data_IF_124724562007
#
_entry.id   IF_124724562007
#
_cell.length_a   1.000
_cell.length_b   1.000
_cell.length_c   1.000
_cell.angle_alpha   90.00
_cell.angle_beta   90.00
_cell.angle_gamma   90.00
#
_symmetry.space_group_name_H-M   'P 1'
#
loop_
_entity.id
_entity.type
_entity.pdbx_description
1 polymer ?
#
# COMPACT_ATOMS: atom_id res chain seq x y z
N UNK A 1 57.21 35.34 19.50
CA UNK A 1 55.98 34.60 19.44
C UNK A 1 54.80 35.09 18.52
N UNK A 2 54.83 35.41 17.43
CA UNK A 2 53.37 36.34 17.19
C UNK A 2 52.35 34.64 16.78
N UNK A 3 50.71 34.91 17.39
CA UNK A 3 49.84 34.00 17.05
C UNK A 3 49.44 34.45 15.54
N UNK A 4 49.29 33.46 14.30
CA UNK A 4 48.39 33.82 13.36
C UNK A 4 47.17 33.07 13.73
N UNK A 5 45.95 34.24 13.64
CA UNK A 5 44.33 33.68 14.04
C UNK A 5 44.51 34.22 12.33
N UNK A 6 44.22 33.04 11.69
CA UNK A 6 43.51 33.01 10.37
C UNK A 6 42.07 33.20 10.48
N UNK A 7 41.48 34.31 9.76
CA UNK A 7 39.90 34.57 10.23
C UNK A 7 39.92 33.85 8.49
N UNK A 8 38.92 32.57 8.66
CA UNK A 8 38.21 31.89 7.44
C UNK A 8 36.84 32.62 6.84
N UNK A 9 36.85 34.17 6.35
CA UNK A 9 35.94 34.54 5.86
C UNK A 9 35.33 33.53 4.77
N UNK A 10 34.57 32.95 4.64
CA UNK A 10 33.73 32.37 3.61
C UNK A 10 32.47 33.12 3.48
N UNK A 11 32.76 33.71 2.05
CA UNK A 11 31.44 34.66 1.93
C UNK A 11 30.22 34.06 2.37
N UNK A 12 29.61 34.86 2.40
CA UNK A 12 28.42 34.91 3.65
C UNK A 12 27.02 35.29 2.26
N UNK A 13 27.38 35.43 1.17
CA UNK A 13 26.67 35.86 -0.36
C UNK A 13 26.58 34.42 -0.55
N UNK A 14 27.54 33.49 -0.61
CA UNK A 14 27.06 31.79 -1.30
C UNK A 14 25.98 31.59 -0.36
N UNK A 15 26.43 31.45 1.21
CA UNK A 15 25.33 30.64 2.06
C UNK A 15 23.81 31.36 1.58
N UNK A 16 23.41 32.58 1.55
CA UNK A 16 22.35 33.13 1.06
C UNK A 16 21.52 32.86 0.19
N UNK A 17 22.32 32.48 -1.33
CA UNK A 17 21.94 32.44 -2.74
C UNK A 17 21.97 30.84 -2.56
N UNK A 18 22.34 30.23 -2.27
CA UNK A 18 22.51 28.84 -1.93
C UNK A 18 21.00 28.79 -1.30
N UNK A 19 20.70 29.17 0.28
CA UNK A 19 19.47 29.51 1.10
C UNK A 19 18.36 29.40 0.57
N UNK A 20 18.95 30.67 -0.04
CA UNK A 20 17.18 31.20 -1.38
C UNK A 20 17.08 29.97 -2.81
N UNK A 21 18.27 29.48 -2.94
CA UNK A 21 17.63 28.63 -4.25
C UNK A 21 17.35 27.64 -3.99
N UNK A 22 18.00 26.79 -2.48
CA UNK A 22 17.08 25.38 -2.07
C UNK A 22 15.30 25.84 -1.42
N UNK A 23 15.65 27.44 -0.75
CA UNK A 23 13.82 27.70 -0.21
C UNK A 23 13.14 27.71 -1.70
N UNK A 24 13.62 28.63 -2.83
CA UNK A 24 12.88 28.53 -3.80
C UNK A 24 12.66 27.02 -4.55
N UNK A 25 13.25 25.90 -4.09
CA UNK A 25 13.34 24.65 -5.02
C UNK A 25 12.06 23.83 -4.09
N UNK A 26 12.40 24.13 -2.60
CA UNK A 26 11.59 23.70 -1.93
C UNK A 26 9.83 24.14 -2.39
N UNK A 27 9.60 25.39 -2.27
CA UNK A 27 8.73 25.51 -2.32
C UNK A 27 7.93 25.32 -4.02
N UNK A 28 8.80 24.88 -4.82
CA UNK A 28 8.21 24.52 -6.10
C UNK A 28 8.30 22.86 -5.91
N UNK A 29 8.56 22.50 -4.78
CA UNK A 29 8.53 20.71 -4.75
C UNK A 29 7.88 19.79 -3.94
N UNK A 30 6.90 20.78 -3.57
CA UNK A 30 6.25 20.18 -2.37
C UNK A 30 4.73 19.86 -2.87
N UNK A 31 4.16 18.38 -2.50
CA UNK A 31 3.47 18.00 -3.60
C UNK A 31 4.01 17.43 -4.84
N UNK A 32 3.27 16.75 -5.60
CA UNK A 32 3.54 16.05 -7.32
C UNK A 32 3.86 17.41 -7.77
N UNK A 33 5.24 17.17 -9.09
CA UNK A 33 5.64 17.99 -9.83
C UNK A 33 4.56 18.65 -10.83
N UNK A 34 5.01 20.33 -11.06
CA UNK A 34 3.71 21.23 -11.00
C UNK A 34 3.67 21.04 -12.86
N UNK A 35 4.82 20.80 -13.09
CA UNK A 35 4.58 20.69 -15.06
C UNK A 35 5.50 18.74 -14.92
N UNK A 36 4.56 18.68 -16.29
CA UNK A 36 4.66 17.38 -16.85
C UNK A 36 6.18 17.76 -18.01
N UNK A 37 6.55 16.69 -18.40
CA UNK A 37 7.44 16.63 -19.55
C UNK A 37 7.04 15.26 -20.34
N UNK A 38 6.82 15.84 -21.95
CA UNK A 38 6.46 14.19 -22.23
C UNK A 38 6.94 12.84 -22.25
N UNK A 39 7.84 12.78 -21.28
CA UNK A 39 8.55 11.71 -21.10
C UNK A 39 7.84 11.32 -19.49
N UNK A 40 7.52 12.00 -19.12
CA UNK A 40 6.73 12.24 -17.95
C UNK A 40 5.19 11.46 -18.09
N UNK A 41 4.43 12.06 -19.34
CA UNK A 41 3.36 11.42 -19.60
C UNK A 41 3.24 10.32 -20.16
N UNK A 42 4.49 9.67 -20.73
CA UNK A 42 4.34 9.17 -21.68
C UNK A 42 4.98 7.51 -20.56
N UNK A 43 5.38 7.99 -19.58
CA UNK A 43 5.58 6.62 -18.43
C UNK A 43 4.22 6.85 -17.45
N UNK A 44 3.98 7.40 -17.69
CA UNK A 44 2.62 7.91 -16.83
C UNK A 44 1.74 6.83 -17.34
N UNK A 45 1.25 6.92 -18.80
CA UNK A 45 0.48 6.43 -19.56
C UNK A 45 0.93 4.60 -19.52
N UNK A 46 2.03 4.61 -19.75
CA UNK A 46 2.84 3.02 -19.40
C UNK A 46 2.61 2.55 -18.79
N UNK A 47 2.58 3.08 -17.10
CA UNK A 47 1.79 2.58 -15.64
C UNK A 47 0.61 2.61 -16.14
N UNK A 48 -0.38 3.34 -16.25
CA UNK A 48 -1.87 3.15 -16.08
C UNK A 48 -2.17 1.78 -17.44
N UNK A 49 -1.43 1.75 -18.18
CA UNK A 49 -1.51 -0.04 -19.16
C UNK A 49 -1.17 -1.02 -18.33
N UNK A 50 0.14 -0.79 -18.12
CA UNK A 50 0.68 -2.19 -17.53
C UNK A 50 0.31 -2.34 -15.74
N UNK A 51 0.24 -1.82 -15.12
CA UNK A 51 -0.23 -1.97 -13.96
C UNK A 51 -1.87 -3.19 -13.71
N UNK A 52 -2.51 -3.08 -14.32
CA UNK A 52 -3.53 -3.55 -14.57
C UNK A 52 -3.70 -5.23 -15.36
N UNK A 53 -2.49 -5.09 -16.61
CA UNK A 53 -1.63 -6.00 -17.05
C UNK A 53 -1.74 -7.35 -15.94
N UNK A 54 -0.20 -6.66 -15.47
CA UNK A 54 0.45 -7.52 -14.42
C UNK A 54 -0.54 -8.14 -13.30
N UNK A 55 -1.59 -7.50 -12.91
CA UNK A 55 -2.43 -8.17 -11.77
C UNK A 55 -3.44 -9.08 -12.45
N UNK A 56 -3.53 -8.98 -13.80
CA UNK A 56 -4.58 -10.14 -14.91
C UNK A 56 -3.46 -10.87 -14.97
N UNK A 57 -2.50 -10.67 -15.36
CA UNK A 57 -1.32 -11.61 -15.44
C UNK A 57 -0.72 -12.63 -14.05
N UNK A 58 -0.46 -11.78 -13.01
CA UNK A 58 -0.13 -13.06 -11.82
C UNK A 58 -1.19 -13.48 -11.67
N UNK A 59 -2.83 -13.20 -11.31
CA UNK A 59 -4.08 -14.19 -11.33
C UNK A 59 -4.08 -15.18 -12.46
N UNK A 60 -3.54 -14.82 -13.94
CA UNK A 60 -3.62 -15.99 -14.78
C UNK A 60 -2.60 -16.63 -14.40
N UNK A 61 -1.52 -16.69 -14.29
CA UNK A 61 -0.32 -17.43 -13.20
C UNK A 61 -0.33 -18.87 -12.25
N UNK A 62 -1.47 -17.64 -11.51
CA UNK A 62 -1.77 -18.75 -10.05
C UNK A 62 -3.06 -19.57 -11.16
N UNK A 63 -4.00 -19.09 -12.01
CA UNK A 63 -4.87 -20.16 -12.15
C UNK A 63 -4.74 -21.05 -13.45
N UNK A 64 -4.03 -20.93 -13.91
CA UNK A 64 -3.60 -21.92 -15.21
C UNK A 64 -2.48 -22.60 -15.22
N UNK A 65 -1.73 -22.04 -14.69
CA UNK A 65 0.05 -22.63 -15.01
C UNK A 65 0.69 -22.42 -13.31
N UNK A 66 0.03 -22.79 -12.38
CA UNK A 66 0.59 -23.22 -11.00
C UNK A 66 2.04 -22.28 -10.70
N UNK A 67 1.35 -20.96 -10.66
CA UNK A 67 2.17 -19.92 -10.29
C UNK A 67 3.25 -19.31 -10.95
N UNK A 68 3.69 -20.49 -12.41
CA UNK A 68 4.99 -20.29 -13.37
C UNK A 68 4.57 -19.19 -13.88
N UNK A 69 5.35 -17.81 -14.23
CA UNK A 69 5.54 -17.13 -14.60
C UNK A 69 6.14 -17.42 -16.01
N UNK A 70 7.28 -18.35 -15.88
CA UNK A 70 7.93 -18.85 -17.57
C UNK A 70 6.68 -18.92 -18.22
N UNK A 71 5.78 -20.42 -17.48
CA UNK A 71 4.84 -20.96 -18.43
C UNK A 71 4.33 -19.94 -18.76
N UNK A 72 3.35 -18.99 -18.19
CA UNK A 72 2.41 -17.95 -18.46
C UNK A 72 3.16 -16.89 -19.77
N UNK A 73 4.46 -16.83 -19.81
CA UNK A 73 4.89 -15.82 -20.45
C UNK A 73 5.43 -16.67 -21.91
N UNK A 74 5.53 -17.88 -21.66
CA UNK A 74 5.82 -18.78 -23.44
C UNK A 74 4.43 -18.87 -23.33
N UNK A 75 3.47 -19.00 -22.87
CA UNK A 75 1.66 -19.32 -23.65
C UNK A 75 1.47 -18.08 -24.20
N UNK A 76 2.17 -16.78 -23.29
CA UNK A 76 1.65 -15.47 -24.12
C UNK A 76 2.26 -15.12 -25.07
N UNK A 77 3.57 -15.77 -25.27
CA UNK A 77 4.24 -15.11 -26.80
C UNK A 77 3.59 -16.40 -28.05
N UNK A 78 3.10 -17.34 -27.35
CA UNK A 78 2.91 -18.46 -28.53
C UNK A 78 1.32 -17.52 -29.07
N UNK A 79 0.42 -18.03 -28.02
CA UNK A 79 -0.83 -17.47 -28.65
C UNK A 79 -1.31 -15.92 -28.35
N UNK A 80 -0.53 -15.16 -28.34
CA UNK A 80 -0.44 -13.76 -28.51
C UNK A 80 -1.33 -13.07 -27.67
N UNK A 81 -1.54 -12.01 -27.22
CA UNK A 81 -2.45 -11.20 -26.27
C UNK A 81 -4.22 -11.57 -26.14
N UNK A 82 -4.26 -11.49 -27.21
CA UNK A 82 -5.99 -11.43 -27.40
C UNK A 82 -5.94 -12.66 -27.37
N UNK A 83 -5.74 -13.55 -27.89
CA UNK A 83 -6.03 -15.49 -27.84
C UNK A 83 -5.65 -15.38 -26.50
N UNK A 84 -4.85 -15.24 -25.56
CA UNK A 84 -4.17 -15.35 -24.17
C UNK A 84 -5.19 -14.83 -23.37
N UNK A 85 -5.68 -13.07 -23.23
CA UNK A 85 -6.67 -12.76 -22.82
C UNK A 85 -8.38 -13.77 -22.65
N UNK A 86 -8.53 -14.45 -24.25
CA UNK A 86 -9.16 -14.49 -24.74
C UNK A 86 -9.68 -16.37 -23.46
N UNK A 87 -8.52 -17.06 -23.24
CA UNK A 87 -8.69 -18.55 -23.00
C UNK A 87 -8.54 -18.25 -21.44
N UNK A 88 -7.22 -17.40 -21.10
CA UNK A 88 -7.25 -17.27 -19.54
C UNK A 88 -7.33 -16.38 -19.09
N UNK A 89 -7.78 -15.26 -19.70
CA UNK A 89 -8.41 -13.68 -18.95
C UNK A 89 -9.38 -13.94 -18.02
N UNK A 90 -9.34 -13.67 -16.54
CA UNK A 90 -10.46 -13.69 -15.94
C UNK A 90 -11.80 -12.70 -16.70
N UNK A 91 -12.92 -13.86 -16.34
CA UNK A 91 -14.30 -13.24 -16.85
C UNK A 91 -15.36 -11.96 -16.17
N UNK A 92 -15.44 -11.21 -16.70
CA UNK A 92 -16.84 -10.58 -15.45
C UNK A 92 -18.08 -11.32 -15.10
N UNK A 93 -18.27 -11.34 -14.28
CA UNK A 93 -19.70 -11.88 -13.98
C UNK A 93 -20.53 -10.50 -13.14
N UNK A 94 -21.84 -10.82 -13.31
CA UNK A 94 -23.03 -9.67 -12.78
C UNK A 94 -23.06 -9.94 -11.40
N UNK A 95 -22.61 -11.05 -10.88
CA UNK A 95 -22.29 -11.62 -9.49
C UNK A 95 -21.38 -10.84 -8.51
N UNK A 96 -20.37 -11.02 -9.09
CA UNK A 96 -19.17 -10.24 -8.32
C UNK A 96 -18.88 -8.74 -8.85
N UNK A 97 -19.67 -8.29 -10.21
CA UNK A 97 -19.84 -6.80 -9.34
C UNK A 97 -20.67 -6.26 -9.01
N UNK A 98 -22.32 -7.09 -8.96
CA UNK A 98 -23.37 -6.24 -7.47
C UNK A 98 -22.33 -6.96 -6.10
N UNK A 99 -21.53 -7.61 -6.25
CA UNK A 99 -21.07 -8.27 -4.58
C UNK A 99 -19.81 -7.04 -4.33
N UNK A 100 -19.21 -6.58 -5.66
CA UNK A 100 -18.25 -5.36 -5.14
C UNK A 100 -18.56 -4.16 -5.24
N UNK A 101 -19.85 -4.04 -6.01
CA UNK A 101 -20.65 -2.87 -5.43
C UNK A 101 -21.15 -2.40 -4.15
N UNK A 102 -21.58 -3.85 -3.55
CA UNK A 102 -21.96 -4.01 -2.25
C UNK A 102 -21.09 -3.92 -1.29
N UNK A 103 -20.12 -4.30 -1.28
CA UNK A 103 -18.89 -4.06 -0.70
C UNK A 103 -18.35 -2.35 -0.25
N UNK A 104 -18.44 -1.91 -1.64
CA UNK A 104 -18.26 -0.03 -1.61
C UNK A 104 -18.89 0.16 -0.97
N UNK A 105 -20.67 0.57 -1.34
CA UNK A 105 -21.40 0.59 -0.38
C UNK A 105 -21.30 0.45 1.35
N UNK A 106 -21.29 -0.87 1.04
CA UNK A 106 -20.67 -0.92 2.88
C UNK A 106 -20.03 -0.68 3.82
N UNK A 107 -18.96 -0.72 3.30
CA UNK A 107 -17.61 0.34 3.85
C UNK A 107 -17.92 1.88 3.76
N UNK A 108 -18.53 2.36 2.61
CA UNK A 108 -19.01 3.80 2.82
C UNK A 108 -19.79 3.71 3.52
N UNK A 109 -20.89 3.01 4.00
CA UNK A 109 -21.77 3.20 5.21
C UNK A 109 -21.07 3.19 6.71
N UNK A 110 -19.88 1.91 7.03
CA UNK A 110 -19.49 1.77 8.06
C UNK A 110 -18.63 3.11 8.49
N UNK A 111 -17.76 3.47 7.39
CA UNK A 111 -16.93 4.41 7.47
C UNK A 111 -17.77 5.80 7.80
N UNK A 112 -18.75 6.70 7.06
CA UNK A 112 -19.62 6.96 7.56
C UNK A 112 -20.28 6.83 8.52
N UNK A 113 -20.98 6.34 9.04
CA UNK A 113 -21.88 6.18 10.53
C UNK A 113 -21.15 5.67 11.77
N UNK A 114 -19.98 5.18 11.16
CA UNK A 114 -19.40 4.36 12.69
C UNK A 114 -18.70 4.82 13.65
N UNK A 115 -18.94 5.69 14.93
CA UNK A 115 -18.14 6.74 15.23
C UNK A 115 -16.39 6.13 15.68
N UNK A 116 -16.16 7.30 15.51
CA UNK A 116 -14.38 6.95 15.64
C UNK A 116 -13.53 7.93 16.27
N UNK A 117 -12.61 8.00 16.65
CA UNK A 117 -11.80 9.27 16.90
C UNK A 117 -11.55 10.08 15.51
N UNK A 118 -11.16 11.51 16.12
CA UNK A 118 -10.89 12.31 14.86
C UNK A 118 -9.36 12.95 15.47
N UNK A 119 -8.38 12.44 14.06
CA UNK A 119 -7.09 12.89 14.34
C UNK A 119 -7.32 13.81 13.26
N UNK A 120 -6.09 14.68 13.69
CA UNK A 120 -5.53 15.43 12.72
C UNK A 120 -4.55 15.14 11.65
N UNK A 121 -4.35 15.83 10.33
CA UNK A 121 -3.63 15.20 9.01
C UNK A 121 -2.36 16.14 9.34
N UNK A 122 -1.29 16.37 8.54
CA UNK A 122 0.47 17.18 8.36
C UNK A 122 -0.52 18.06 7.46
N UNK A 123 -0.20 19.32 8.00
CA UNK A 123 -0.39 20.85 7.15
C UNK A 123 -0.13 20.40 5.74
N UNK A 124 -1.26 20.92 4.99
CA UNK A 124 -1.46 20.98 3.43
C UNK A 124 -0.10 21.86 2.94
N UNK A 125 0.47 22.25 1.75
CA UNK A 125 1.01 23.10 0.69
C UNK A 125 0.38 24.15 1.29
N UNK A 126 -1.26 24.31 1.16
CA UNK A 126 -1.88 25.44 0.89
C UNK A 126 -1.91 25.84 2.93
N UNK A 127 -1.36 25.35 3.45
CA UNK A 127 -2.50 25.55 4.80
C UNK A 127 -3.10 24.86 5.62
N UNK A 128 -4.21 23.88 5.24
CA UNK A 128 -4.53 23.64 5.89
C UNK A 128 -4.45 22.23 6.82
N UNK A 129 -4.90 22.32 7.39
CA UNK A 129 -4.88 21.56 8.54
C UNK A 129 -6.51 20.49 8.52
N UNK A 130 -6.18 19.15 7.94
CA UNK A 130 -7.44 18.54 7.58
C UNK A 130 -7.65 17.44 8.60
N UNK A 131 -8.86 17.40 9.06
CA UNK A 131 -9.40 16.46 9.81
C UNK A 131 -9.70 15.13 9.64
N UNK A 132 -9.61 13.73 10.32
CA UNK A 132 -10.11 12.37 9.40
C UNK A 132 -10.86 11.65 10.74
N UNK A 133 -11.45 11.00 10.27
CA UNK A 133 -12.23 9.66 10.95
C UNK A 133 -11.67 8.36 10.87
N UNK A 134 -10.49 8.18 12.52
CA UNK A 134 -9.96 6.92 12.31
C UNK A 134 -10.84 6.11 12.86
N UNK A 135 -11.81 5.51 12.29
CA UNK A 135 -12.41 4.54 12.64
C UNK A 135 -12.02 3.15 12.17
N UNK A 136 -10.73 3.04 11.75
CA UNK A 136 -10.62 1.68 10.61
C UNK A 136 -10.50 0.22 11.46
N UNK A 137 -10.27 0.07 12.64
CA UNK A 137 -10.08 -0.67 13.55
C UNK A 137 -11.60 -0.93 13.83
N UNK A 138 -12.32 -0.70 14.15
CA UNK A 138 -13.86 -0.87 14.46
C UNK A 138 -14.36 -1.49 13.30
N UNK A 139 -14.21 -0.78 11.92
CA UNK A 139 -14.49 -1.26 10.83
C UNK A 139 -14.38 -2.50 10.66
N UNK A 140 -12.87 -2.87 10.71
CA UNK A 140 -11.98 -4.15 10.45
C UNK A 140 -13.27 -4.92 11.23
N UNK A 141 -13.37 -5.23 12.56
CA UNK A 141 -14.03 -5.57 13.62
C UNK A 141 -15.23 -6.18 13.31
N UNK A 142 -16.04 -4.95 13.28
CA UNK A 142 -17.57 -5.41 12.25
C UNK A 142 -17.47 -6.29 10.78
N UNK A 143 -16.42 -5.67 10.14
CA UNK A 143 -16.79 -6.69 9.05
C UNK A 143 -16.45 -7.87 9.01
N UNK A 144 -15.27 -8.15 9.69
CA UNK A 144 -14.88 -10.09 10.09
C UNK A 144 -16.22 -10.09 10.88
N UNK A 145 -16.25 -9.89 11.66
CA UNK A 145 -17.47 -10.42 13.05
C UNK A 145 -18.61 -10.82 12.07
N UNK A 146 -18.93 -9.78 11.37
CA UNK A 146 -20.53 -9.96 10.18
C UNK A 146 -20.07 -11.08 9.32
N UNK A 147 -19.12 -11.08 8.55
CA UNK A 147 -18.61 -12.50 7.25
C UNK A 147 -18.16 -13.26 8.43
N UNK A 148 -18.10 -13.64 9.24
CA UNK A 148 -17.67 -15.04 10.20
C UNK A 148 -19.22 -16.01 10.78
N UNK A 149 -19.82 -14.19 11.30
CA UNK A 149 -21.45 -15.08 11.73
C UNK A 149 -22.17 -15.35 10.49
N UNK A 150 -22.01 -14.48 9.32
CA UNK A 150 -22.71 -14.84 8.33
C UNK A 150 -22.47 -16.75 7.88
N UNK A 151 -21.10 -17.05 8.00
CA UNK A 151 -20.81 -18.32 7.88
C UNK A 151 -21.39 -19.22 8.66
N UNK A 152 -21.02 -19.01 9.97
CA UNK A 152 -21.08 -19.98 11.00
C UNK A 152 -22.95 -20.16 11.18
N UNK A 153 -23.81 -19.28 10.84
CA UNK A 153 -25.19 -19.29 10.57
C UNK A 153 -24.98 -20.23 9.39
N UNK A 154 -24.22 -20.43 7.72
CA UNK A 154 -24.46 -20.90 6.88
C UNK A 154 -25.71 -19.91 6.18
N UNK A 155 -25.51 -18.77 6.32
CA UNK A 155 -26.12 -18.26 4.66
C UNK A 155 -25.08 -17.51 4.10
N UNK A 156 -23.76 -17.80 4.51
CA UNK A 156 -22.74 -16.82 3.51
C UNK A 156 -21.65 -18.24 3.60
N UNK A 157 -21.81 -18.75 2.35
CA UNK A 157 -20.42 -19.68 1.87
C UNK A 157 -18.73 -18.69 2.17
N UNK A 158 -18.03 -18.86 3.54
CA UNK A 158 -16.91 -17.89 3.44
C UNK A 158 -15.77 -18.41 2.61
N UNK A 159 -15.81 -19.36 1.33
CA UNK A 159 -15.12 -19.77 0.34
C UNK A 159 -15.35 -18.45 -0.63
N UNK A 160 -16.49 -17.64 -0.66
CA UNK A 160 -17.33 -16.69 -1.70
C UNK A 160 -16.54 -16.15 -2.42
N UNK A 161 -15.17 -15.51 -1.95
CA UNK A 161 -14.54 -14.61 -2.31
C UNK A 161 -13.57 -15.21 -3.45
N UNK A 162 -12.51 -16.30 -2.94
CA UNK A 162 -12.35 -17.07 -3.46
C UNK A 162 -12.72 -17.87 -5.00
N UNK A 163 -14.14 -18.50 -4.92
CA UNK A 163 -15.03 -18.98 -5.46
C UNK A 163 -15.55 -17.75 -6.98
N UNK A 164 -15.06 -16.30 -6.16
CA UNK A 164 -15.69 -15.46 -7.34
C UNK A 164 -14.73 -14.65 -7.85
N UNK A 165 -13.17 -14.77 -7.33
CA UNK A 165 -12.30 -14.21 -7.82
C UNK A 165 -11.92 -13.94 -8.77
N UNK A 166 -12.07 -14.03 -10.20
CA UNK A 166 -11.89 -14.10 -11.04
C UNK A 166 -12.91 -12.51 -11.65
N UNK A 167 -14.09 -13.23 -11.36
CA UNK A 167 -15.76 -11.74 -11.07
C UNK A 167 -15.03 -10.62 -11.16
N UNK A 168 -14.43 -10.47 -9.24
CA UNK A 168 -14.17 -9.45 -8.80
C UNK A 168 -13.12 -8.81 -9.12
N UNK A 169 -11.76 -9.49 -9.75
CA UNK A 169 -10.68 -8.82 -10.24
C UNK A 169 -11.07 -8.17 -11.13
N UNK A 170 -11.94 -8.48 -12.20
CA UNK A 170 -12.55 -7.59 -13.24
C UNK A 170 -13.29 -6.60 -12.68
N UNK A 171 -13.79 -6.87 -12.21
CA UNK A 171 -14.58 -5.29 -10.80
C UNK A 171 -14.23 -4.50 -10.86
N UNK A 172 -13.00 -4.77 -9.35
CA UNK A 172 -12.03 -4.06 -8.92
C UNK A 172 -10.94 -3.22 -9.91
N UNK A 173 -10.46 -4.07 -11.10
CA UNK A 173 -9.71 -3.15 -12.56
C UNK A 173 -10.67 -2.01 -12.55
N UNK A 174 -11.63 -2.30 -13.18
CA UNK A 174 -12.83 -1.78 -13.86
C UNK A 174 -13.05 -0.50 -12.45
N UNK A 175 -13.32 -1.00 -11.62
CA UNK A 175 -13.24 0.48 -10.90
C UNK A 175 -12.34 1.32 -10.57
N UNK A 176 -11.10 0.89 -10.29
CA UNK A 176 -9.81 1.20 -9.79
C UNK A 176 -9.74 2.26 -11.25
N UNK A 177 -9.60 2.40 -12.65
CA UNK A 177 -9.69 2.98 -13.44
C UNK A 177 -10.87 4.43 -13.71
N UNK A 178 -11.88 3.92 -13.38
CA UNK A 178 -12.94 4.57 -12.78
C UNK A 178 -12.90 5.96 -11.93
N UNK A 179 -12.28 4.90 -10.83
CA UNK A 179 -12.35 5.98 -9.48
C UNK A 179 -10.84 7.11 -9.83
N UNK A 180 -10.26 7.03 -10.21
CA UNK A 180 -9.00 7.69 -11.03
C UNK A 180 -9.59 9.24 -11.73
N UNK A 181 -10.84 8.46 -12.93
CA UNK A 181 -11.29 9.10 -13.88
C UNK A 181 -12.38 10.34 -12.87
N UNK A 182 -12.96 9.44 -11.70
CA UNK A 182 -13.92 10.41 -11.48
C UNK A 182 -13.23 11.40 -10.46
N UNK A 183 -11.66 11.37 -9.89
CA UNK A 183 -11.06 12.36 -9.17
C UNK A 183 -10.39 13.23 -9.88
N UNK A 184 -10.35 12.96 -11.08
CA UNK A 184 -9.34 14.18 -11.80
C UNK A 184 -11.14 15.02 -12.36
N UNK A 185 -11.84 14.60 -12.63
CA UNK A 185 -13.21 14.98 -12.92
C UNK A 185 -13.91 16.38 -11.76
N UNK A 186 -13.91 15.80 -10.86
CA UNK A 186 -13.69 16.45 -9.30
C UNK A 186 -12.95 17.29 -9.12
N UNK A 187 -11.76 17.02 -9.46
CA UNK A 187 -10.78 18.27 -9.49
C UNK A 187 -11.29 19.19 -9.72
N UNK A 188 -11.73 19.00 -11.21
CA UNK A 188 -12.30 20.47 -12.14
C UNK A 188 -13.78 21.20 -11.46
N UNK A 189 -14.35 20.43 -10.97
CA UNK A 189 -15.99 20.82 -11.15
C UNK A 189 -15.90 20.86 -9.60
N UNK A 190 -15.31 20.39 -8.80
CA UNK A 190 -16.18 20.27 -7.44
C UNK A 190 -14.88 20.12 -6.36
N UNK A 191 -14.01 21.10 -6.27
CA UNK A 191 -12.65 20.55 -5.72
C UNK A 191 -12.31 20.96 -4.36
N UNK A 192 -12.09 20.39 -3.18
CA UNK A 192 -12.59 20.21 -1.98
C UNK A 192 -11.68 21.23 -1.41
N UNK A 193 -10.27 21.35 -1.89
CA UNK A 193 -9.67 22.68 -1.27
C UNK A 193 -8.75 23.41 -2.67
N UNK A 194 -9.36 24.38 -3.10
CA UNK A 194 -8.45 24.89 -4.53
C UNK A 194 -7.17 25.23 -4.81
N UNK A 195 -7.09 25.54 -3.14
CA UNK A 195 -5.72 26.11 -3.14
C UNK A 195 -4.52 24.72 -3.09
N UNK A 196 -4.76 23.58 -2.75
CA UNK A 196 -3.85 22.37 -2.97
C UNK A 196 -4.06 21.88 -3.96
N UNK A 197 -5.09 21.80 -5.04
CA UNK A 197 -4.32 21.99 -6.67
C UNK A 197 -3.27 21.89 -7.36
N UNK A 198 -2.88 20.81 -8.17
CA UNK A 198 -2.32 21.31 -8.37
C UNK A 198 -2.07 20.60 -10.25
N UNK A 199 -2.19 21.65 -11.22
CA UNK A 199 -2.34 20.92 -13.17
C UNK A 199 -0.90 21.40 -13.68
N UNK A 200 -0.30 19.76 -14.35
CA UNK A 200 0.99 19.97 -14.46
C UNK A 200 0.81 19.89 -16.28
N UNK A 201 -0.52 20.54 -16.86
CA UNK A 201 -1.14 21.05 -18.39
C UNK A 201 -0.93 19.44 -19.27
N UNK A 202 -0.88 18.26 -18.32
CA UNK A 202 -1.00 17.13 -19.20
C UNK A 202 -2.07 15.89 -18.45
N UNK A 203 -3.17 15.98 -19.32
CA UNK A 203 -3.77 15.15 -19.12
C UNK A 203 -3.97 13.89 -18.67
N UNK A 204 -3.04 13.33 -18.97
CA UNK A 204 -2.46 11.59 -19.01
C UNK A 204 -1.58 11.84 -17.17
N UNK A 205 -1.06 12.98 -16.76
CA UNK A 205 -0.04 13.06 -15.61
C UNK A 205 -1.06 13.35 -14.62
N UNK A 206 -2.15 14.17 -15.15
CA UNK A 206 -2.59 14.55 -13.77
C UNK A 206 -3.64 13.62 -13.64
N UNK A 207 -3.90 12.33 -14.54
CA UNK A 207 -5.12 11.05 -14.40
C UNK A 207 -3.79 10.43 -12.91
N UNK A 208 -2.98 10.36 -13.95
CA UNK A 208 -1.69 9.14 -13.01
C UNK A 208 -1.57 9.96 -11.55
N UNK A 209 -1.23 11.10 -11.43
CA UNK A 209 -0.55 11.26 -9.98
C UNK A 209 -1.50 12.38 -9.31
N UNK A 210 -2.83 12.66 -9.71
CA UNK A 210 -3.67 13.12 -9.43
C UNK A 210 -3.91 14.62 -9.57
N UNK A 211 -4.93 15.64 -9.77
CA UNK A 211 -4.91 16.99 -8.97
C UNK A 211 -4.87 17.44 -7.64
N UNK A 212 -5.69 16.92 -7.21
CA UNK A 212 -6.17 17.09 -5.63
C UNK A 212 -5.30 16.13 -4.98
N UNK A 213 -4.52 16.75 -3.73
CA UNK A 213 -4.22 16.33 -2.20
C UNK A 213 -4.70 15.53 -1.34
N UNK A 214 -6.29 16.11 -1.40
CA UNK A 214 -6.76 15.26 -0.39
C UNK A 214 -8.36 15.41 -0.86
N UNK A 215 -8.76 14.80 -2.08
CA UNK A 215 -10.35 15.08 -2.48
C UNK A 215 -11.35 14.36 -1.41
N UNK A 216 -12.36 15.12 -1.33
CA UNK A 216 -12.75 14.82 0.00
C UNK A 216 -14.70 15.10 -0.28
N UNK A 217 -15.89 14.30 0.40
CA UNK A 217 -16.75 15.00 0.59
C UNK A 217 -17.50 15.67 2.30
N UNK A 218 -17.46 16.68 2.12
CA UNK A 218 -17.41 17.35 3.31
C UNK A 218 -16.12 17.75 4.31
N UNK A 219 -15.92 17.44 5.23
CA UNK A 219 -15.16 17.33 6.81
C UNK A 219 -14.18 16.67 6.74
N UNK A 220 -15.16 15.63 6.68
CA UNK A 220 -14.53 14.03 7.16
C UNK A 220 -14.63 12.85 6.30
N UNK A 221 -14.80 13.02 5.63
CA UNK A 221 -14.86 12.09 4.01
C UNK A 221 -13.86 12.19 3.07
N UNK A 222 -12.91 11.36 3.46
CA UNK A 222 -11.33 11.72 2.84
C UNK A 222 -11.54 10.39 1.80
N UNK A 223 -11.32 10.67 0.62
CA UNK A 223 -11.40 9.42 -0.43
C UNK A 223 -10.27 8.46 -0.29
N UNK A 224 -8.53 9.16 0.37
CA UNK A 224 -7.28 8.58 0.23
C UNK A 224 -7.70 7.70 1.38
N UNK A 225 -7.70 7.74 2.22
CA UNK A 225 -8.33 7.50 3.54
C UNK A 225 -8.98 6.09 3.52
N UNK A 226 -10.51 6.64 2.86
CA UNK A 226 -11.97 5.79 2.44
C UNK A 226 -11.06 4.58 1.78
N UNK A 227 -10.82 5.01 0.58
CA UNK A 227 -10.08 3.72 -0.68
C UNK A 227 -9.11 2.98 -0.09
N UNK A 228 -8.25 3.58 0.35
CA UNK A 228 -7.17 2.58 1.36
C UNK A 228 -7.16 2.01 2.50
N UNK A 229 -7.72 2.62 3.24
CA UNK A 229 -8.09 1.37 4.49
C UNK A 229 -9.05 0.75 4.42
N UNK A 230 -10.54 1.11 3.74
CA UNK A 230 -11.83 0.64 3.70
C UNK A 230 -11.90 -0.29 2.90
N UNK A 231 -11.92 -0.83 1.57
CA UNK A 231 -12.04 -1.50 0.48
C UNK A 231 -10.90 -2.21 0.24
N UNK A 232 -9.92 -1.53 0.60
CA UNK A 232 -8.26 -1.94 0.34
C UNK A 232 -7.67 -3.03 1.29
N UNK A 233 -7.32 -2.74 2.12
CA UNK A 233 -6.46 -2.95 3.39
C UNK A 233 -7.54 -3.93 4.36
N UNK A 234 -9.05 -3.27 4.48
CA UNK A 234 -9.70 -4.68 5.23
C UNK A 234 -10.11 -6.07 4.35
N UNK A 235 -10.53 -5.63 2.85
CA UNK A 235 -10.32 -6.95 2.29
C UNK A 235 -9.03 -7.48 2.02
N UNK A 236 -7.71 -7.56 2.53
CA UNK A 236 -6.64 -8.32 2.47
C UNK A 236 -6.96 -9.49 3.14
N UNK A 237 -7.45 -9.02 4.78
CA UNK A 237 -7.73 -10.08 5.54
C UNK A 237 -9.08 -10.98 5.40
N UNK A 238 -10.09 -10.77 4.11
CA UNK A 238 -11.00 -11.43 3.94
C UNK A 238 -10.83 -11.90 3.18
N UNK A 239 -10.02 -11.54 1.80
CA UNK A 239 -9.38 -11.86 0.91
C UNK A 239 -8.45 -13.71 1.46
N UNK A 240 -7.44 -13.58 2.68
CA UNK A 240 -6.84 -14.76 3.08
C UNK A 240 -7.64 -15.55 3.62
N UNK A 241 -9.10 -15.17 4.69
CA UNK A 241 -10.06 -15.54 5.04
C UNK A 241 -10.87 -16.52 3.85
N UNK A 242 -11.29 -16.05 3.50
CA UNK A 242 -12.20 -16.61 2.06
C UNK A 242 -11.03 -17.72 1.45
N UNK A 243 -9.67 -17.53 1.55
CA UNK A 243 -9.07 -18.75 0.66
C UNK A 243 -8.39 -19.53 1.55
N UNK A 244 -8.04 -19.21 2.88
CA UNK A 244 -8.35 -20.64 4.37
C UNK A 244 -9.67 -21.46 4.51
N UNK A 245 -10.92 -20.66 4.22
CA UNK A 245 -12.06 -21.14 3.96
C UNK A 245 -12.05 -22.38 2.91
N UNK A 246 -11.40 -21.77 1.59
CA UNK A 246 -11.56 -22.47 0.27
C UNK A 246 -10.64 -23.75 0.34
N UNK A 247 -9.38 -23.41 0.97
CA UNK A 247 -8.72 -24.71 1.53
C UNK A 247 -9.20 -25.79 2.15
N UNK A 248 -9.78 -25.76 3.14
CA UNK A 248 -10.38 -26.43 3.91
C UNK A 248 -11.45 -27.23 3.00
N UNK A 249 -12.79 -26.53 2.64
CA UNK A 249 -13.25 -27.04 1.39
C UNK A 249 -13.03 -28.23 0.45
N UNK A 250 -11.67 -28.02 -0.43
CA UNK A 250 -10.97 -28.80 -0.89
C UNK A 250 -10.69 -29.71 -0.38
N UNK A 251 -9.73 -30.08 0.95
CA UNK A 251 -8.88 -30.96 1.10
C UNK A 251 -9.22 -31.62 3.03
N UNK A 252 -10.30 -30.70 3.46
CA UNK A 252 -10.57 -30.96 4.61
C UNK A 252 -10.05 -30.72 5.79
N UNK A 253 -8.46 -29.83 5.60
CA UNK A 253 -7.77 -29.26 6.48
C UNK A 253 -7.07 -27.95 5.98
N UNK A 254 -6.51 -27.28 7.24
CA UNK A 254 -6.06 -25.85 6.44
C UNK A 254 -4.54 -26.69 7.02
N UNK A 255 -3.95 -26.18 5.96
CA UNK A 255 -1.93 -26.05 5.98
C UNK A 255 -1.09 -24.93 6.73
N UNK A 256 -0.55 -25.66 7.78
CA UNK A 256 0.71 -24.42 8.76
C UNK A 256 0.94 -23.31 7.78
N UNK A 257 1.28 -23.82 6.64
CA UNK A 257 1.94 -22.36 5.65
C UNK A 257 0.62 -21.54 5.36
N UNK A 258 -0.27 -22.13 5.08
CA UNK A 258 -1.60 -20.85 4.98
C UNK A 258 -1.70 -20.25 6.22
N UNK A 259 -1.52 -21.10 7.37
CA UNK A 259 -1.99 -20.17 8.65
C UNK A 259 -1.36 -19.17 9.17
N UNK A 260 0.28 -19.43 8.72
CA UNK A 260 1.05 -18.76 8.48
C UNK A 260 1.31 -17.50 8.09
N UNK A 261 0.72 -17.20 6.33
CA UNK A 261 0.87 -16.32 6.07
C UNK A 261 -0.85 -15.46 6.45
N UNK A 262 -1.53 -16.00 6.85
CA UNK A 262 -2.54 -15.40 7.16
C UNK A 262 -2.41 -14.58 8.76
N UNK A 263 -1.55 -15.03 9.56
CA UNK A 263 -1.34 -15.30 11.11
C UNK A 263 -0.59 -13.76 10.76
N UNK A 264 0.04 -13.36 9.47
CA UNK A 264 1.26 -12.30 8.96
C UNK A 264 0.10 -11.25 8.28
N UNK A 265 -0.21 -11.43 7.84
CA UNK A 265 -1.15 -10.95 7.16
C UNK A 265 -2.60 -10.01 8.01
N UNK A 266 -2.73 -10.92 9.43
CA UNK A 266 -3.79 -10.16 10.08
C UNK A 266 -3.15 -9.27 10.94
N UNK A 267 -2.11 -9.59 11.53
CA UNK A 267 -0.75 -8.78 12.38
C UNK A 267 -0.63 -7.70 11.68
N UNK A 268 -0.35 -7.36 10.24
CA UNK A 268 -0.03 -6.17 10.06
C UNK A 268 -1.31 -5.50 9.80
N UNK A 269 -2.48 -5.87 8.96
CA UNK A 269 -3.92 -5.14 8.90
C UNK A 269 -4.44 -4.77 10.42
N UNK A 270 -4.35 -5.48 11.30
CA UNK A 270 -4.76 -5.04 12.97
C UNK A 270 -3.34 -4.07 13.34
N UNK A 271 -2.60 -4.00 13.34
CA UNK A 271 -1.70 -2.92 13.28
C UNK A 271 -1.55 -1.92 12.69
N UNK A 272 -2.35 -1.56 11.33
CA UNK A 272 -2.03 -0.89 10.59
C UNK A 272 -3.54 0.18 10.84
N UNK A 273 -4.37 -0.47 11.06
CA UNK A 273 -5.43 0.45 12.01
C UNK A 273 -5.60 0.46 13.43
N UNK A 274 -4.97 -0.18 14.17
CA UNK A 274 -4.73 -0.03 15.34
C UNK A 274 -3.66 1.64 15.65
N UNK A 275 -2.64 1.87 15.00
CA UNK A 275 -1.79 2.99 14.50
C UNK A 275 -2.93 3.39 13.30
N UNK A 276 -3.96 4.20 12.77
CA UNK A 276 -4.39 4.44 11.50
C UNK A 276 -4.46 6.24 11.94
N UNK A 277 -4.35 7.04 13.12
CA UNK A 277 -3.57 8.33 13.00
C UNK A 277 -2.06 8.41 12.56
N UNK A 278 -1.37 7.37 12.14
CA UNK A 278 0.08 7.79 11.99
C UNK A 278 0.21 7.40 10.50
N UNK A 279 -1.03 6.83 9.71
CA UNK A 279 -0.87 6.89 8.23
C UNK A 279 -0.99 8.09 8.09
N UNK A 280 -1.84 9.07 8.75
CA UNK A 280 -1.82 10.62 8.12
C UNK A 280 -0.38 10.95 8.26
N UNK A 281 0.53 10.38 8.68
CA UNK A 281 2.16 11.38 8.76
C UNK A 281 2.82 10.49 7.60
N UNK A 282 2.33 9.84 6.29
CA UNK A 282 3.03 8.97 5.29
C UNK A 282 3.25 9.87 4.37
N UNK A 283 3.58 9.51 3.44
CA UNK A 283 4.17 10.41 2.33
C UNK A 283 2.62 10.37 1.41
N UNK A 284 2.08 8.84 0.95
CA UNK A 284 0.56 9.12 0.89
C UNK A 284 -0.18 9.76 1.17
N UNK A 285 -0.34 10.44 2.25
CA UNK A 285 -1.63 11.04 2.76
C UNK A 285 -1.07 12.13 2.82
N UNK A 286 0.15 12.56 3.37
CA UNK A 286 0.49 14.03 3.40
C UNK A 286 1.27 14.85 2.28
N UNK A 287 2.07 14.33 1.33
CA UNK A 287 2.36 14.25 0.25
C UNK A 287 1.78 14.38 -1.09
N UNK A 288 1.20 12.88 -1.49
CA UNK A 288 1.18 12.49 -2.87
C UNK A 288 -0.76 13.00 -3.50
N UNK A 289 -0.86 13.56 -4.56
CA UNK A 289 -2.07 13.73 -4.40
C UNK A 289 -2.58 12.12 -5.10
N UNK A 290 -4.63 12.76 -4.96
CA UNK A 290 -5.45 10.93 -5.41
C UNK A 290 -5.82 11.32 -7.03
N UNK A 291 -4.87 10.08 -7.39
CA UNK A 291 -5.03 9.91 -8.98
C UNK A 291 -4.78 8.07 -8.73
N UNK A 292 -4.60 8.08 -10.24
CA UNK A 292 -4.62 6.37 -10.61
C UNK A 292 -3.62 5.81 -9.55
N UNK A 293 -2.53 5.89 -9.96
CA UNK A 293 -1.39 5.91 -8.79
C UNK A 293 -1.52 4.98 -7.29
N UNK A 294 -2.84 5.84 -6.79
CA UNK A 294 -3.30 5.98 -5.42
C UNK A 294 -4.06 5.12 -5.03
N UNK A 295 -5.46 5.58 -6.09
CA UNK A 295 -6.38 5.26 -6.34
C UNK A 295 -6.38 3.41 -6.57
N UNK A 296 -6.52 3.37 -8.11
CA UNK A 296 -5.85 1.58 -8.56
C UNK A 296 -5.04 0.76 -7.49
N UNK A 297 -3.80 1.72 -6.74
CA UNK A 297 -3.17 0.82 -6.13
C UNK A 297 -3.45 0.33 -4.75
N UNK A 298 -4.18 1.02 -3.95
CA UNK A 298 -5.39 0.84 -2.88
C UNK A 298 -6.54 -0.03 -3.31
N UNK A 299 -7.30 0.04 -4.61
CA UNK A 299 -8.39 -0.51 -4.42
C UNK A 299 -8.03 -2.26 -5.45
N UNK A 300 -7.07 -2.43 -6.29
CA UNK A 300 -6.82 -3.59 -6.91
C UNK A 300 -5.33 -3.94 -7.02
N UNK A 301 -4.33 -2.98 -6.59
CA UNK A 301 -2.89 -3.58 -6.30
C UNK A 301 -2.62 -4.38 -5.38
N UNK A 302 -3.34 -3.84 -4.15
CA UNK A 302 -3.08 -4.10 -3.07
C UNK A 302 -3.53 -5.26 -2.45
N UNK A 303 -5.23 -5.24 -2.57
CA UNK A 303 -6.50 -6.43 -2.57
C UNK A 303 -5.83 -7.93 -3.36
N UNK A 304 -4.98 -7.87 -4.56
CA UNK A 304 -4.81 -8.81 -5.58
C UNK A 304 -3.25 -9.03 -5.12
N UNK A 305 -2.34 -8.50 -5.34
CA UNK A 305 -0.90 -8.43 -4.86
C UNK A 305 -0.40 -9.31 -3.89
N UNK A 306 -0.75 -8.46 -2.67
CA UNK A 306 -0.66 -8.80 -1.44
C UNK A 306 -0.93 -10.09 -0.75
N UNK A 307 -2.27 -10.24 -1.46
CA UNK A 307 -3.02 -11.51 -1.29
C UNK A 307 -2.47 -12.67 -2.15
N UNK A 308 -1.30 -12.95 -2.70
CA UNK A 308 -1.03 -13.62 -4.08
C UNK A 308 -0.52 -14.95 -3.14
N UNK A 309 -0.03 -14.62 -2.04
CA UNK A 309 0.60 -15.84 -1.27
C UNK A 309 -0.61 -16.86 -0.88
N UNK A 310 -1.70 -16.27 0.21
CA UNK A 310 -2.62 -17.12 0.54
C UNK A 310 -3.91 -17.48 -0.61
N UNK A 311 -3.67 -16.75 -1.50
CA UNK A 311 -4.48 -17.39 -3.23
C UNK A 311 -3.34 -18.67 -3.46
N UNK A 312 -2.20 -18.69 -4.26
CA UNK A 312 -0.91 -19.74 -3.86
C UNK A 312 -1.59 -20.88 -2.82
N UNK A 313 -1.13 -20.57 -1.85
CA UNK A 313 -1.16 -21.73 -1.17
C UNK A 313 -2.58 -22.23 -0.87
N UNK A 314 -3.56 -21.56 -1.00
CA UNK A 314 -4.94 -22.24 -0.62
C UNK A 314 -4.84 -23.48 -2.15
N UNK A 315 -4.31 -23.09 -3.05
CA UNK A 315 -4.79 -23.69 -4.33
C UNK A 315 -3.45 -24.53 -4.34
N UNK A 316 -2.20 -24.63 -4.00
CA UNK A 316 -1.23 -25.57 -4.13
C UNK A 316 -0.74 -25.91 -2.41
N UNK A 317 -1.57 -26.08 -1.64
CA UNK A 317 -1.34 -26.74 -0.35
C UNK A 317 0.22 -27.45 0.23
N UNK A 318 1.41 -26.98 1.04
CA UNK A 318 2.02 -27.34 1.13
C UNK A 318 2.03 -27.43 2.97
N UNK A 319 2.02 -28.13 3.35
CA UNK A 319 2.41 -28.53 4.82
C UNK A 319 4.20 -28.29 4.87
N UNK A 320 4.65 -27.54 5.90
CA UNK A 320 5.64 -27.13 6.36
C UNK A 320 6.29 -28.16 7.48
N UNK A 321 7.56 -28.90 7.61
CA UNK A 321 8.12 -29.64 8.95
C UNK A 321 7.91 -28.13 9.87
N UNK A 322 7.93 -29.27 11.37
CA UNK A 322 7.42 -28.00 12.27
C UNK A 322 8.78 -27.20 12.41
N UNK A 323 9.78 -27.86 12.35
CA UNK A 323 11.05 -26.60 12.69
C UNK A 323 11.21 -25.64 11.65
N UNK A 324 10.78 -25.77 10.12
CA UNK A 324 10.41 -24.59 9.32
C UNK A 324 9.60 -23.52 9.93
N UNK A 325 8.44 -24.41 10.44
CA UNK A 325 7.36 -23.38 10.24
C UNK A 325 7.41 -22.27 11.82
N UNK A 326 7.91 -23.22 12.96
CA UNK A 326 8.68 -22.38 13.60
C UNK A 326 9.99 -21.39 13.50
N UNK A 327 10.99 -21.65 12.35
CA UNK A 327 11.66 -20.36 12.22
C UNK A 327 11.39 -19.81 11.07
N UNK A 328 9.89 -19.60 10.49
CA UNK A 328 9.45 -18.74 9.78
C UNK A 328 8.96 -17.92 10.90
N UNK A 329 7.87 -18.44 11.65
CA UNK A 329 7.52 -17.80 12.40
C UNK A 329 8.21 -16.91 13.55
N UNK A 330 9.43 -17.29 13.98
CA UNK A 330 10.53 -16.39 14.77
C UNK A 330 11.04 -15.41 13.62
N UNK A 331 11.07 -15.89 12.40
CA UNK A 331 11.90 -14.66 11.94
C UNK A 331 10.65 -13.71 11.99
N UNK A 332 9.26 -14.10 11.44
CA UNK A 332 8.62 -13.03 10.97
C UNK A 332 7.93 -12.19 12.17
N UNK A 333 8.36 -12.89 13.70
CA UNK A 333 8.00 -12.13 15.17
C UNK A 333 9.27 -10.84 14.98
N UNK A 334 10.50 -11.59 14.84
CA UNK A 334 11.53 -10.51 15.12
C UNK A 334 11.37 -9.22 13.87
N UNK A 335 10.93 -9.64 12.74
CA UNK A 335 10.70 -8.29 11.48
C UNK A 335 9.99 -7.71 12.35
N UNK A 336 8.88 -7.79 12.82
CA UNK A 336 7.20 -7.79 13.35
C UNK A 336 8.11 -6.52 14.17
N UNK A 337 8.99 -6.89 15.12
CA UNK A 337 9.16 -6.30 16.66
C UNK A 337 9.96 -4.91 16.15
N UNK A 338 10.91 -5.43 14.89
CA UNK A 338 11.89 -4.32 14.45
C UNK A 338 11.06 -3.17 13.65
N UNK A 339 10.46 -3.65 13.12
CA UNK A 339 9.10 -2.65 12.29
C UNK A 339 8.71 -1.91 13.20
N UNK A 340 7.79 -2.28 14.19
CA UNK A 340 6.99 -1.73 15.09
C UNK A 340 8.12 -0.69 15.69
N UNK A 341 9.17 -1.41 16.16
CA UNK A 341 9.77 -0.11 17.30
C UNK A 341 10.50 0.92 16.64
N UNK A 342 10.87 0.92 15.03
CA UNK A 342 11.39 1.75 14.36
C UNK A 342 9.97 2.76 14.14
N UNK A 343 9.19 2.49 13.81
CA UNK A 343 7.45 3.15 13.73
C UNK A 343 7.72 3.91 15.13
N UNK A 344 7.33 3.14 16.01
CA UNK A 344 7.31 4.04 17.30
C UNK A 344 8.18 5.30 17.65
N UNK A 345 9.41 4.85 17.66
CA UNK A 345 10.81 5.71 17.75
C UNK A 345 10.58 7.21 16.98
N UNK A 346 10.25 7.14 15.52
CA UNK A 346 9.87 7.85 14.56
C UNK A 346 8.83 9.44 15.02
N UNK A 347 7.72 8.44 16.05
CA UNK A 347 6.35 8.97 16.45
C UNK A 347 6.80 9.57 17.94
N UNK A 348 7.63 9.02 18.51
CA UNK A 348 8.31 9.91 19.94
C UNK A 348 9.13 10.93 19.52
N UNK A 349 9.89 10.93 18.34
CA UNK A 349 10.85 11.98 17.95
C UNK A 349 9.91 12.95 17.62
N UNK A 350 8.72 13.01 17.21
CA UNK A 350 8.02 13.91 16.44
C UNK A 350 7.37 14.77 17.45
N UNK A 351 6.49 13.98 18.71
CA UNK A 351 5.64 14.12 19.31
C UNK A 351 6.58 15.06 20.63
N UNK A 352 7.85 14.09 21.18
CA UNK A 352 8.66 15.30 21.73
C UNK A 352 9.59 16.10 21.49
N UNK A 353 9.03 16.46 20.29
CA UNK A 353 10.35 17.60 19.59
C UNK A 353 12.01 17.04 19.29
N UNK A 354 12.34 16.03 19.45
CA UNK A 354 13.46 15.48 19.45
C UNK A 354 13.87 15.16 21.15
N UNK A 355 13.52 15.43 21.81
CA UNK A 355 13.70 15.46 23.46
C UNK A 355 13.33 14.20 23.73
N UNK A 356 14.44 12.86 23.46
CA UNK A 356 13.88 11.39 23.78
C UNK A 356 15.38 10.58 23.27
N UNK A 357 15.48 9.53 23.70
CA UNK A 357 16.51 9.01 23.58
C UNK A 357 15.78 7.67 22.47
N UNK A 358 16.92 7.47 21.58
CA UNK A 358 17.00 6.40 20.67
C UNK A 358 17.96 5.50 20.81
N UNK A 359 17.36 4.08 20.94
CA UNK A 359 18.14 2.84 21.04
C UNK A 359 19.24 3.12 22.39
N UNK A 360 18.33 4.35 23.51
CA UNK A 360 19.68 4.15 24.81
C UNK A 360 20.81 5.89 24.50
N UNK A 361 20.35 6.38 23.34
CA UNK A 361 21.52 7.67 23.35
C UNK A 361 20.91 8.47 22.43
N UNK A 362 20.84 10.01 22.89
CA UNK A 362 19.86 11.40 22.37
C UNK A 362 19.67 11.20 21.02
N UNK A 363 18.45 11.31 20.79
CA UNK A 363 17.58 11.24 19.34
C UNK A 363 18.85 12.19 18.24
N UNK A 364 18.76 11.76 17.17
CA UNK A 364 19.64 12.42 15.89
C UNK A 364 18.51 12.72 14.89
N UNK A 365 17.96 13.99 14.62
CA UNK A 365 17.64 14.45 13.69
C UNK A 365 17.44 15.55 13.11
N UNK A 366 17.25 15.79 11.94
CA UNK A 366 17.48 17.05 10.92
C UNK A 366 16.02 17.76 10.92
N UNK A 367 16.41 18.84 11.22
CA UNK A 367 15.20 19.98 11.37
C UNK A 367 15.30 20.19 9.44
N UNK A 368 13.75 20.18 9.14
CA UNK A 368 13.45 20.36 8.12
C UNK A 368 12.35 21.68 7.95
N UNK A 369 12.93 23.17 7.89
CA UNK A 369 11.61 24.00 7.65
C UNK A 369 10.89 24.50 6.49
N UNK A 370 10.51 24.05 6.42
CA UNK A 370 9.36 24.69 5.24
C UNK A 370 8.18 25.76 5.49
N UNK A 371 7.80 26.37 3.99
CA UNK A 371 6.91 27.35 4.13
C UNK A 371 5.96 27.16 3.51
N UNK A 372 4.56 27.66 3.83
CA UNK A 372 2.97 27.07 3.44
C UNK A 372 2.79 28.18 2.57
N UNK A 373 1.87 27.96 1.25
CA UNK A 373 1.74 29.41 0.19
C UNK A 373 1.30 30.05 0.77
N UNK A 374 0.64 30.71 2.31
CA UNK A 374 0.36 31.70 2.97
C UNK A 374 1.03 32.36 3.95
N UNK A 375 2.46 32.01 3.26
CA UNK A 375 4.10 32.66 3.85
C UNK A 375 4.31 32.04 5.71
N UNK A 376 3.42 31.06 5.85
CA UNK A 376 4.07 30.82 7.51
C UNK A 376 4.61 29.90 7.65
N UNK A 377 6.31 29.88 8.34
CA UNK A 377 6.76 29.43 8.00
C UNK A 377 6.56 28.10 9.30
N UNK A 378 7.10 26.45 8.96
CA UNK A 378 6.78 25.28 9.99
C UNK A 378 8.21 24.65 10.01
N UNK A 379 8.16 23.66 10.95
CA UNK A 379 9.21 22.54 10.95
C UNK A 379 8.70 21.44 11.34
N UNK A 380 9.39 20.13 10.40
CA UNK A 380 8.93 18.97 10.57
C UNK A 380 10.70 18.60 10.56
N UNK A 381 10.73 16.84 11.39
CA UNK A 381 11.56 16.29 12.13
C UNK A 381 11.89 15.53 11.13
N UNK A 382 12.85 15.08 10.91
CA UNK A 382 13.53 13.83 10.35
C UNK A 382 14.75 12.74 11.19
N UNK A 383 14.17 11.83 11.53
CA UNK A 383 14.99 10.98 12.34
C UNK A 383 15.52 10.47 11.21
N UNK A 384 17.45 10.60 11.76
CA UNK A 384 18.45 10.18 11.00
C UNK A 384 18.88 8.60 11.58
N UNK A 385 19.47 8.24 10.67
CA UNK A 385 19.84 6.96 10.78
C UNK A 385 20.95 6.72 11.36
N UNK A 386 21.79 8.04 12.50
CA UNK A 386 22.81 8.01 12.68
C UNK A 386 23.13 7.42 14.13
N UNK A 387 21.34 6.76 14.63
CA UNK A 387 21.04 6.70 16.51
C UNK A 387 21.43 5.07 15.80
N UNK A 388 21.31 4.28 14.65
CA UNK A 388 21.09 2.67 14.71
C UNK A 388 22.38 1.84 14.77
N UNK A 389 22.93 1.17 15.39
CA UNK A 389 24.74 0.76 15.55
C UNK A 389 25.02 -0.26 14.26
N UNK A 390 24.05 -0.47 13.19
CA UNK A 390 24.46 -1.51 12.21
C UNK A 390 23.95 -1.71 10.50
N UNK A 391 22.52 -0.82 10.89
CA UNK A 391 21.73 -1.10 10.38
C UNK A 391 21.17 0.27 9.12
N UNK A 392 21.88 1.24 9.73
CA UNK A 392 20.98 2.80 9.69
C UNK A 392 20.19 3.00 8.48
N UNK A 393 20.83 3.09 7.15
CA UNK A 393 20.17 3.81 5.99
C UNK A 393 19.27 2.39 5.54
N UNK A 394 19.60 0.91 6.00
CA UNK A 394 18.49 0.50 5.37
C UNK A 394 17.24 0.36 6.44
N UNK A 395 17.83 0.52 7.20
CA UNK A 395 16.32 0.22 8.57
C UNK A 395 15.08 1.09 8.76
N UNK A 396 15.44 2.17 8.23
CA UNK A 396 14.19 3.44 7.43
C UNK A 396 13.80 2.95 6.86
N UNK A 397 14.70 2.72 5.29
CA UNK A 397 13.78 2.92 3.99
C UNK A 397 13.53 1.60 3.49
N UNK A 398 13.82 0.37 4.50
CA UNK A 398 13.59 -1.02 3.81
C UNK A 398 12.79 -1.64 4.58
N UNK A 399 11.72 -1.52 5.94
CA UNK A 399 11.22 -1.53 7.14
C UNK A 399 10.07 -2.65 6.32
N UNK A 400 9.76 -2.37 5.13
CA UNK A 400 8.62 -2.54 4.30
C UNK A 400 8.91 -3.88 3.68
N UNK A 401 10.16 -3.69 3.22
CA UNK A 401 10.98 -5.31 2.52
C UNK A 401 11.47 -6.16 3.22
N UNK A 402 11.56 -5.44 4.39
CA UNK A 402 11.97 -6.91 5.54
C UNK A 402 10.92 -7.95 6.13
N UNK A 403 9.39 -7.08 5.75
CA UNK A 403 8.54 -7.74 6.07
C UNK A 403 8.14 -9.21 4.54
N UNK A 404 7.92 -8.04 3.58
CA UNK A 404 7.94 -8.61 2.17
C UNK A 404 8.94 -9.83 1.85
N UNK A 405 10.18 -9.66 2.41
CA UNK A 405 11.31 -10.47 2.49
C UNK A 405 11.15 -11.91 3.37
N UNK A 406 10.19 -11.89 4.31
CA UNK A 406 9.84 -12.48 5.25
C UNK A 406 8.47 -13.63 4.41
N UNK A 407 7.64 -12.70 4.04
CA UNK A 407 6.72 -13.25 2.93
C UNK A 407 7.08 -13.82 1.61
N UNK A 408 8.41 -13.13 1.42
CA UNK A 408 9.17 -13.68 0.24
C UNK A 408 10.10 -14.90 0.34
N UNK A 409 10.72 -15.42 1.34
CA UNK A 409 11.21 -16.21 2.04
C UNK A 409 10.10 -17.38 1.53
N UNK A 410 8.71 -17.34 2.70
CA UNK A 410 7.71 -18.15 2.12
C UNK A 410 7.16 -18.57 0.77
N UNK A 411 7.42 -17.93 0.10
CA UNK A 411 7.29 -17.95 -1.36
C UNK A 411 8.53 -18.40 -2.18
N UNK A 412 9.62 -18.33 -1.44
CA UNK A 412 10.88 -19.22 -1.82
C UNK A 412 11.14 -20.61 -1.54
N UNK A 413 10.86 -20.64 -0.36
CA UNK A 413 10.54 -21.91 -0.02
C UNK A 413 9.28 -22.85 -0.05
N UNK A 414 8.29 -22.52 -0.66
CA UNK A 414 7.43 -23.17 -1.63
C UNK A 414 8.15 -23.56 -2.80
N UNK A 415 8.56 -22.02 -3.58
CA UNK A 415 8.98 -22.23 -4.94
C UNK A 415 10.24 -23.31 -5.26
N UNK A 416 11.02 -24.05 -4.31
CA UNK A 416 12.31 -24.63 -3.98
C UNK A 416 11.34 -26.19 -4.45
N UNK A 417 10.09 -26.80 -4.37
CA UNK A 417 9.56 -27.57 -4.35
C UNK A 417 8.71 -27.63 -5.37
N UNK A 418 8.75 -26.67 -5.80
CA UNK A 418 8.58 -26.69 -7.77
C UNK A 418 9.22 -26.58 -8.72
N UNK A 419 10.60 -26.39 -8.51
CA UNK A 419 11.99 -27.12 -9.09
C UNK A 419 12.27 -28.75 -9.26
N UNK A 420 12.25 -28.83 -7.90
CA UNK A 420 12.45 -30.23 -8.06
C UNK A 420 11.19 -31.44 -8.52
N UNK A 421 10.39 -30.64 -8.35
CA UNK A 421 9.27 -31.70 -8.71
C UNK A 421 9.15 -31.43 -10.50
N UNK A 422 9.59 -30.28 -10.87
CA UNK A 422 9.63 -30.37 -12.55
C UNK A 422 10.82 -30.79 -13.04
N UNK A 423 12.00 -31.21 -12.19
CA UNK A 423 13.18 -32.23 -12.50
C UNK A 423 12.51 -33.41 -12.61
N UNK A 424 11.97 -33.51 -11.79
CA UNK A 424 11.41 -35.04 -11.32
C UNK A 424 10.54 -35.57 -12.70
N UNK A 425 9.82 -34.75 -13.19
CA UNK A 425 8.32 -35.12 -13.92
C UNK A 425 9.01 -34.91 -15.35
N UNK A 426 10.54 -34.51 -15.71
CA UNK A 426 10.74 -34.11 -16.82
C UNK A 426 11.57 -35.57 -17.63
N UNK A 427 11.88 -36.14 -16.50
CA UNK A 427 13.40 -37.67 -16.89
C UNK A 427 12.04 -38.94 -16.42
N UNK A 428 11.08 -38.87 -16.37
CA UNK A 428 9.49 -39.80 -16.22
C UNK A 428 9.19 -39.77 -17.50
N UNK A 429 9.14 -38.68 -18.72
CA UNK A 429 8.82 -38.79 -19.76
C UNK A 429 9.92 -38.79 -20.93
#
# INVERSE_FOLDING_TARGET
MKSRHGSVDEPIGIISENINKIEHDLEQAWGRKTEATWTTAAFSLLLVVVCPLVVVFNWAALEHFEGSATATLSTLSEDGPIRFYSIYGPKPTTKASLGYAAWLVFQGLVYQFLPGPISTGQMTPAGNLLKYKTNGLRAWIITHVLFLAAGATGTLDLAIIAKNFPGLLVAVVTYGLFLALFAQIKAHIAPSHPTDRKFSGSFIFDYFAGIEMNPRFGELWDFKLFHNGRPGIIAWTLISLSYTAYQYQQIGYVTNSLILVDLFHFIYVVDFFYNESWYLRTIDMAHDHFGYYLGFGSVAVVPNLYTIQAQYLARYPVDLPTTQAVGILAVGIVGYVIFRGANYQKDVVRATGGKCDVWGKPAKFIRAPYKTSDGQAHESLLLTSGNAPFFSYYYYSCLPTVWLAVVGMLILVCSHRMVGSFSARQLSR
#
